data_IF_889649333191
#
_entry.id   IF_889649333191
#
_cell.length_a   1.000
_cell.length_b   1.000
_cell.length_c   1.000
_cell.angle_alpha   90.00
_cell.angle_beta   90.00
_cell.angle_gamma   90.00
#
_symmetry.space_group_name_H-M   'P 1'
#
loop_
_entity.id
_entity.type
_entity.pdbx_description
1 polymer ?
#
# COMPACT_ATOMS: atom_id res chain seq x y z
N UNK A 1 -10.86 1.82 8.68
CA UNK A 1 -9.64 3.25 8.48
C UNK A 1 -10.16 4.07 10.11
N UNK A 2 -9.19 4.97 10.65
CA UNK A 2 -10.09 6.10 11.45
C UNK A 2 -9.94 7.64 10.92
N UNK A 3 -9.64 7.58 9.60
CA UNK A 3 -9.60 8.92 8.31
C UNK A 3 -11.19 8.37 7.71
N UNK A 4 -11.87 9.54 7.94
CA UNK A 4 -12.94 9.66 7.40
C UNK A 4 -13.45 9.81 6.01
N UNK A 5 -13.01 10.74 5.53
CA UNK A 5 -12.18 11.00 4.02
C UNK A 5 -12.04 9.64 2.94
N UNK A 6 -11.38 8.53 3.68
CA UNK A 6 -10.68 7.40 3.43
C UNK A 6 -11.94 6.43 3.71
N UNK A 7 -13.35 6.69 4.28
CA UNK A 7 -14.16 5.35 4.14
C UNK A 7 -15.12 5.42 2.97
N UNK A 8 -14.80 4.34 3.07
CA UNK A 8 -15.61 3.97 1.57
C UNK A 8 -17.30 4.72 1.99
N UNK A 9 -17.66 4.87 2.86
CA UNK A 9 -19.16 5.06 3.22
C UNK A 9 -19.13 6.68 3.87
N UNK A 10 -18.42 7.21 3.47
CA UNK A 10 -18.19 8.70 4.36
C UNK A 10 -18.89 9.48 4.32
N UNK A 11 -20.44 9.55 4.09
CA UNK A 11 -21.32 10.19 4.33
C UNK A 11 -22.14 9.50 5.27
N UNK A 12 -22.03 8.50 5.48
CA UNK A 12 -23.03 7.61 6.73
C UNK A 12 -21.95 8.28 7.98
N UNK A 13 -21.19 8.85 8.33
CA UNK A 13 -20.54 9.60 9.22
C UNK A 13 -20.83 10.25 9.90
N UNK A 14 -22.20 11.10 8.72
CA UNK A 14 -23.02 12.76 9.21
C UNK A 14 -24.23 11.82 9.90
N UNK A 15 -24.61 10.99 9.56
CA UNK A 15 -25.94 10.19 9.91
C UNK A 15 -25.83 9.60 11.47
N UNK A 16 -24.72 8.97 11.27
CA UNK A 16 -24.06 7.70 12.51
C UNK A 16 -24.29 8.43 13.65
N UNK A 17 -24.74 8.48 14.91
CA UNK A 17 -24.14 9.15 16.30
C UNK A 17 -23.15 8.26 16.94
N UNK A 18 -23.19 7.04 16.84
CA UNK A 18 -22.65 6.19 17.29
C UNK A 18 -22.39 5.60 16.45
N UNK A 19 -20.72 5.56 16.90
CA UNK A 19 -19.65 5.31 15.73
C UNK A 19 -18.03 4.03 16.83
N UNK A 20 -17.88 2.94 16.01
CA UNK A 20 -16.57 2.52 16.58
C UNK A 20 -15.26 2.31 15.66
N UNK A 21 -14.69 3.29 15.96
CA UNK A 21 -13.29 2.96 15.21
C UNK A 21 -12.14 2.15 15.15
N UNK A 22 -11.83 0.88 14.54
CA UNK A 22 -10.93 -0.03 14.58
C UNK A 22 -9.50 0.24 13.53
N UNK A 23 -9.01 0.13 13.61
CA UNK A 23 -7.45 0.61 12.83
C UNK A 23 -6.09 0.08 13.64
N UNK A 24 -5.47 0.10 12.36
CA UNK A 24 -3.66 -1.02 12.38
C UNK A 24 -2.82 0.43 11.84
N UNK A 25 -3.57 1.71 11.19
CA UNK A 25 -2.40 2.82 10.84
C UNK A 25 -2.26 3.69 11.95
N UNK A 26 -1.02 4.51 11.74
CA UNK A 26 -0.79 5.64 12.41
C UNK A 26 -1.66 6.40 12.46
N UNK A 27 -1.90 7.09 13.91
CA UNK A 27 -3.19 8.19 13.99
C UNK A 27 -2.22 9.69 13.48
N UNK A 28 -3.52 9.88 12.50
CA UNK A 28 -3.14 10.88 11.67
C UNK A 28 -4.16 12.79 12.55
N UNK A 29 -4.06 13.56 11.51
CA UNK A 29 -4.76 14.69 12.65
C UNK A 29 -5.69 14.78 12.21
N UNK A 30 -6.41 14.00 10.85
CA UNK A 30 -7.55 13.94 10.16
C UNK A 30 -8.44 12.83 10.83
N UNK A 31 -9.02 12.41 11.85
CA UNK A 31 -9.19 11.67 12.89
C UNK A 31 -10.65 11.42 13.03
N UNK A 32 -11.97 10.65 12.73
CA UNK A 32 -13.18 10.64 13.04
C UNK A 32 -13.16 11.03 14.25
N UNK A 33 -14.26 12.38 14.12
CA UNK A 33 -14.71 12.94 15.65
C UNK A 33 -15.77 12.17 16.09
N UNK A 34 -14.72 12.06 17.56
CA UNK A 34 -16.52 11.68 18.76
C UNK A 34 -16.94 10.27 18.64
N UNK A 35 -15.67 9.47 18.47
CA UNK A 35 -15.97 7.89 18.71
C UNK A 35 -17.02 7.04 19.88
N UNK A 36 -17.71 6.07 20.06
CA UNK A 36 -17.78 6.10 21.29
C UNK A 36 -16.99 5.01 21.65
N UNK A 37 -15.92 4.21 20.60
CA UNK A 37 -14.83 3.55 20.99
C UNK A 37 -13.66 3.46 19.68
N UNK A 38 -12.70 3.79 20.05
CA UNK A 38 -11.13 3.54 19.44
C UNK A 38 -10.43 2.51 19.85
N UNK A 39 -10.13 1.25 18.90
CA UNK A 39 -9.32 0.50 19.52
C UNK A 39 -7.97 0.32 17.77
N UNK A 40 -6.93 1.13 18.41
CA UNK A 40 -6.12 1.24 17.53
C UNK A 40 -4.66 0.51 17.66
N UNK A 41 -4.32 -0.35 17.18
CA UNK A 41 -2.82 -1.28 17.61
C UNK A 41 -2.10 -1.46 15.78
N UNK A 42 -1.31 -0.52 16.00
CA UNK A 42 -0.19 -0.45 15.10
C UNK A 42 0.98 -1.54 14.91
N UNK A 43 1.10 -2.56 15.87
CA UNK A 43 1.49 -3.64 15.62
C UNK A 43 0.64 -4.65 15.07
N UNK A 44 -0.77 -4.47 14.80
CA UNK A 44 -1.27 -5.34 14.14
C UNK A 44 -0.90 -5.13 12.32
N UNK A 45 -0.86 -6.50 12.11
CA UNK A 45 -0.33 -6.63 10.89
C UNK A 45 -1.88 -6.20 9.65
N UNK A 46 -3.23 -5.82 10.42
CA UNK A 46 -4.24 -5.41 9.32
C UNK A 46 -5.29 -5.34 10.80
N UNK A 47 -6.20 -4.61 9.82
CA UNK A 47 -7.98 -4.15 11.03
C UNK A 47 -8.54 -5.47 10.81
N UNK A 48 -8.25 -6.34 9.75
CA UNK A 48 -8.69 -7.08 9.67
C UNK A 48 -8.31 -8.51 10.90
N UNK A 49 -7.43 -8.51 11.13
CA UNK A 49 -6.49 -9.60 12.37
C UNK A 49 -7.46 -8.98 13.56
N UNK A 50 -7.48 -7.00 13.73
CA UNK A 50 -8.32 -7.08 15.16
C UNK A 50 -9.46 -7.84 15.29
N UNK A 51 -10.14 -7.25 14.07
CA UNK A 51 -11.44 -7.57 13.68
C UNK A 51 -11.75 -9.04 14.35
N UNK A 52 -10.87 -9.60 13.69
CA UNK A 52 -10.89 -11.29 13.91
C UNK A 52 -10.88 -11.50 15.16
N UNK A 53 -9.81 -10.71 16.26
CA UNK A 53 -9.46 -11.33 17.59
C UNK A 53 -10.81 -10.77 18.23
N UNK A 54 -11.75 -9.76 18.19
CA UNK A 54 -12.37 -9.33 18.74
C UNK A 54 -13.60 -10.36 18.71
N UNK A 55 -13.87 -10.71 17.36
CA UNK A 55 -14.69 -12.03 17.08
C UNK A 55 -14.73 -13.27 17.66
N UNK A 56 -13.03 -13.68 17.85
CA UNK A 56 -13.20 -15.05 19.09
C UNK A 56 -12.83 -14.55 20.27
N UNK A 57 -13.14 -13.33 20.48
CA UNK A 57 -13.57 -13.06 22.29
C UNK A 57 -15.29 -13.19 22.45
N UNK A 58 -16.31 -13.43 21.07
CA UNK A 58 -17.61 -13.09 21.61
C UNK A 58 -17.87 -14.56 20.79
N UNK A 59 -16.92 -15.36 20.53
CA UNK A 59 -16.73 -16.58 19.76
C UNK A 59 -18.72 -17.74 20.11
N UNK A 60 -19.13 -17.35 21.56
CA UNK A 60 -20.42 -17.78 21.69
C UNK A 60 -21.12 -16.98 21.25
N UNK A 61 -21.70 -15.71 20.54
CA UNK A 61 -22.63 -14.72 20.58
C UNK A 61 -22.66 -14.55 18.99
N UNK A 62 -21.24 -14.60 18.35
CA UNK A 62 -20.39 -14.30 16.97
C UNK A 62 -20.79 -15.71 15.67
N UNK A 63 -21.38 -16.01 15.32
CA UNK A 63 -21.12 -17.29 14.20
C UNK A 63 -21.12 -16.16 12.53
N UNK A 64 -18.98 -16.23 12.30
CA UNK A 64 -19.60 -16.25 10.83
C UNK A 64 -19.87 -16.98 10.19
N UNK A 65 -20.18 -16.69 8.73
CA UNK A 65 -20.06 -17.29 7.60
C UNK A 65 -18.98 -17.60 6.72
N UNK A 66 -19.05 -18.72 5.82
CA UNK A 66 -18.17 -18.97 5.21
C UNK A 66 -17.45 -17.44 4.58
N UNK A 67 -18.55 -16.96 3.86
CA UNK A 67 -18.14 -15.91 3.06
C UNK A 67 -17.63 -14.55 4.19
N UNK A 68 -17.87 -14.22 5.23
CA UNK A 68 -17.69 -12.96 6.26
C UNK A 68 -16.03 -13.49 6.62
N UNK A 69 -15.91 -14.68 7.06
CA UNK A 69 -14.78 -15.25 7.09
C UNK A 69 -13.47 -15.59 5.93
N UNK A 70 -14.07 -15.24 4.93
CA UNK A 70 -13.09 -15.07 3.60
C UNK A 70 -12.83 -13.65 3.25
N UNK A 71 -14.11 -12.61 3.72
CA UNK A 71 -13.45 -11.14 3.33
C UNK A 71 -12.73 -11.02 4.39
N UNK A 72 -12.58 -11.20 5.90
CA UNK A 72 -11.90 -10.66 7.03
C UNK A 72 -10.52 -11.55 6.32
N UNK A 73 -10.03 -12.83 6.24
CA UNK A 73 -8.93 -13.59 5.65
C UNK A 73 -8.67 -12.48 4.16
N UNK A 74 -9.09 -12.34 3.26
CA UNK A 74 -8.73 -11.36 1.96
C UNK A 74 -8.16 -9.65 2.76
N UNK A 75 -8.35 -9.35 3.68
CA UNK A 75 -7.97 -8.08 4.40
C UNK A 75 -6.39 -8.47 4.76
N UNK A 76 -6.55 -9.53 5.91
CA UNK A 76 -5.03 -9.94 6.66
C UNK A 76 -4.26 -10.48 4.97
N UNK A 77 -4.64 -11.14 3.81
CA UNK A 77 -3.65 -11.31 2.67
C UNK A 77 -2.96 -9.95 2.31
N UNK A 78 -3.98 -8.83 2.15
CA UNK A 78 -3.85 -7.89 1.52
C UNK A 78 -3.04 -6.89 1.89
N UNK A 79 -2.82 -6.74 3.33
CA UNK A 79 -2.45 -5.52 3.87
C UNK A 79 -1.18 -6.42 4.08
N UNK A 80 -0.69 -7.83 4.27
CA UNK A 80 0.22 -8.78 4.61
C UNK A 80 1.33 -8.87 3.34
N UNK A 81 0.45 -8.62 2.06
CA UNK A 81 1.07 -8.87 1.02
C UNK A 81 1.70 -10.44 0.64
N UNK A 82 -0.35 -11.10 0.75
CA UNK A 82 0.42 -12.65 1.13
C UNK A 82 1.36 -13.07 2.15
N UNK A 83 1.00 -12.73 3.19
CA UNK A 83 2.16 -13.06 4.87
C UNK A 83 3.16 -12.52 4.83
N UNK A 84 4.00 -12.42 3.63
CA UNK A 84 5.47 -11.53 2.80
C UNK A 84 5.79 -10.31 4.21
N UNK A 85 5.01 -9.59 4.71
CA UNK A 85 5.39 -8.35 5.55
C UNK A 85 4.28 -8.02 6.68
N UNK A 86 5.03 -7.70 8.01
CA UNK A 86 4.08 -7.50 8.88
C UNK A 86 2.94 -8.64 9.91
N UNK A 87 4.03 -9.40 9.12
CA UNK A 87 3.03 -10.65 10.13
C UNK A 87 3.72 -10.94 11.53
N UNK A 88 2.98 -11.30 12.27
CA UNK A 88 3.53 -12.01 13.79
C UNK A 88 2.62 -13.50 13.77
N UNK A 89 2.69 -13.67 15.50
CA UNK A 89 2.22 -15.15 15.56
C UNK A 89 0.64 -14.70 15.72
N UNK A 90 -0.04 -13.42 16.31
CA UNK A 90 -1.22 -13.20 15.84
C UNK A 90 -2.12 -13.67 14.98
N UNK A 91 -1.20 -12.80 13.67
CA UNK A 91 -1.86 -12.69 12.22
C UNK A 91 -1.70 -14.31 11.77
N UNK A 92 -1.07 -15.07 12.36
CA UNK A 92 -1.56 -16.69 11.60
C UNK A 92 -2.48 -17.30 12.63
N UNK A 93 -2.10 -17.03 13.43
CA UNK A 93 -3.56 -16.93 15.27
C UNK A 93 -5.04 -17.18 14.39
N UNK A 94 -4.67 -15.59 13.88
CA UNK A 94 -6.41 -15.25 13.37
C UNK A 94 -6.69 -15.72 12.01
N UNK A 95 -5.46 -15.90 10.96
CA UNK A 95 -5.84 -16.22 9.91
C UNK A 95 -6.69 -18.32 10.36
N UNK A 96 -5.84 -18.74 11.26
CA UNK A 96 -5.95 -20.26 11.12
C UNK A 96 -7.77 -20.05 12.12
N UNK A 97 -7.89 -19.25 12.63
CA UNK A 97 -9.11 -19.29 13.29
C UNK A 97 -10.40 -19.14 11.87
N UNK A 98 -10.10 -17.72 10.83
CA UNK A 98 -10.51 -17.98 10.00
C UNK A 98 -10.85 -18.92 9.05
N UNK A 99 -9.62 -19.64 8.97
CA UNK A 99 -9.95 -21.47 8.28
C UNK A 99 -10.58 -21.89 8.74
N UNK A 100 -11.04 -22.21 10.10
CA UNK A 100 -11.97 -23.04 11.13
C UNK A 100 -13.38 -22.64 10.61
N UNK A 101 -13.60 -21.32 10.38
CA UNK A 101 -14.45 -20.52 10.28
C UNK A 101 -15.33 -20.35 8.69
N UNK A 102 -14.28 -21.48 7.46
CA UNK A 102 -14.60 -21.93 6.11
C UNK A 102 -14.15 -21.07 5.75
N UNK A 103 -13.41 -19.98 5.82
CA UNK A 103 -12.33 -19.18 4.81
C UNK A 103 -11.99 -20.05 3.82
N UNK A 104 -12.00 -19.14 2.07
CA UNK A 104 -11.70 -19.89 1.42
C UNK A 104 -10.62 -19.18 0.54
N UNK A 105 -9.33 -19.62 0.64
CA UNK A 105 -7.97 -18.67 0.29
C UNK A 105 -7.89 -18.99 -1.80
N UNK A 106 -9.22 -19.74 -2.10
CA UNK A 106 -8.97 -20.32 -3.55
C UNK A 106 -9.60 -18.96 -3.87
N UNK A 107 -10.87 -18.33 -3.45
CA UNK A 107 -11.63 -17.22 -3.81
C UNK A 107 -10.63 -15.94 -3.66
N UNK A 108 -10.16 -15.86 -2.28
CA UNK A 108 -9.12 -14.75 -2.37
C UNK A 108 -8.25 -14.76 -3.22
N UNK A 109 -7.37 -15.66 -3.62
CA UNK A 109 -6.54 -15.72 -4.20
C UNK A 109 -7.07 -15.38 -6.32
N UNK A 110 -8.57 -15.54 -6.45
CA UNK A 110 -8.91 -15.54 -7.74
C UNK A 110 -9.65 -14.03 -7.70
N UNK A 111 -9.97 -12.92 -6.41
CA UNK A 111 -10.10 -11.92 -6.43
C UNK A 111 -8.49 -10.84 -6.86
N UNK A 112 -7.38 -11.66 -6.68
CA UNK A 112 -6.24 -11.07 -7.05
C UNK A 112 -5.38 -11.58 -8.22
N UNK A 113 -6.10 -12.27 -8.94
CA UNK A 113 -5.55 -12.69 -10.12
C UNK A 113 -5.34 -11.50 -11.14
N UNK A 114 -4.46 -11.78 -11.95
CA UNK A 114 -4.50 -10.51 -13.42
C UNK A 114 -4.84 -11.21 -15.04
N UNK A 115 -5.33 -10.27 -15.46
CA UNK A 115 -5.80 -10.96 -16.89
C UNK A 115 -4.63 -11.10 -17.52
N UNK A 116 -4.26 -11.40 -18.72
CA UNK A 116 -3.67 -12.24 -19.66
C UNK A 116 -2.90 -10.98 -20.48
N UNK A 117 -3.95 -9.80 -20.45
CA UNK A 117 -3.59 -8.60 -21.33
C UNK A 117 -2.96 -8.03 -20.30
N UNK A 118 -3.76 -7.70 -18.75
CA UNK A 118 -2.30 -6.65 -17.89
C UNK A 118 -1.06 -7.19 -17.52
N UNK A 119 -0.77 -9.19 -17.29
CA UNK A 119 0.41 -9.51 -17.46
C UNK A 119 1.46 -8.82 -17.91
N UNK A 120 1.05 -9.42 -19.96
CA UNK A 120 1.65 -9.19 -20.85
C UNK A 120 1.96 -6.89 -21.12
N UNK A 121 1.43 -6.91 -20.58
CA UNK A 121 1.12 -5.04 -20.65
C UNK A 121 2.60 -4.68 -19.57
N UNK A 122 2.52 -5.44 -18.41
CA UNK A 122 3.38 -5.63 -17.03
C UNK A 122 4.48 -5.62 -17.48
N UNK A 123 4.89 -6.95 -18.38
CA UNK A 123 5.86 -7.37 -18.73
C UNK A 123 6.73 -6.66 -19.98
N UNK A 124 6.17 -5.76 -20.61
CA UNK A 124 6.36 -5.14 -21.52
C UNK A 124 6.68 -3.71 -21.22
N UNK A 125 6.26 -3.29 -20.29
CA UNK A 125 6.69 -1.93 -19.50
C UNK A 125 8.25 -2.53 -19.09
N UNK A 126 8.60 -3.77 -17.90
CA UNK A 126 8.84 -4.08 -17.54
C UNK A 126 10.62 -4.11 -17.71
N UNK A 127 10.53 -4.77 -19.36
CA UNK A 127 11.35 -4.84 -19.71
C UNK A 127 12.12 -3.69 -20.52
N UNK A 128 11.81 -2.24 -20.24
CA UNK A 128 11.99 -0.94 -20.09
C UNK A 128 12.52 -0.16 -19.17
N UNK A 129 12.46 -1.66 -17.85
CA UNK A 129 13.31 -0.51 -16.54
C UNK A 129 14.61 -0.33 -16.53
N UNK A 130 15.44 0.19 -15.96
CA UNK A 130 16.94 0.75 -15.92
C UNK A 130 17.30 0.81 -14.61
N UNK A 131 18.54 0.23 -13.90
CA UNK A 131 18.90 -0.47 -13.07
C UNK A 131 20.65 0.10 -12.54
N UNK A 132 20.53 1.30 -12.09
CA UNK A 132 21.70 2.13 -11.92
C UNK A 132 21.99 2.12 -10.55
N UNK A 133 22.64 1.69 -10.05
CA UNK A 133 23.22 1.84 -8.40
C UNK A 133 22.72 1.06 -7.04
N UNK A 134 21.55 0.20 -7.58
CA UNK A 134 20.86 -0.50 -7.06
C UNK A 134 19.23 0.28 -7.04
N UNK A 135 19.08 1.59 -7.48
CA UNK A 135 18.16 2.10 -8.08
C UNK A 135 17.27 1.51 -9.69
N UNK A 136 16.16 1.32 -9.44
CA UNK A 136 15.32 0.70 -10.33
C UNK A 136 14.56 2.23 -10.45
N UNK A 137 13.84 2.13 -12.22
CA UNK A 137 13.79 3.46 -12.55
C UNK A 137 13.09 2.76 -13.84
N UNK A 138 11.58 3.14 -14.15
CA UNK A 138 10.76 3.02 -14.90
C UNK A 138 9.21 3.84 -14.87
N UNK A 139 9.88 4.28 -16.65
CA UNK A 139 8.86 4.91 -17.76
C UNK A 139 7.80 4.23 -18.03
N UNK A 140 6.76 4.33 -17.68
CA UNK A 140 4.85 3.76 -17.86
C UNK A 140 4.38 4.81 -18.57
N UNK A 141 4.63 5.87 -18.91
CA UNK A 141 3.85 6.65 -20.04
C UNK A 141 2.56 6.64 -19.11
N UNK A 142 1.50 6.82 -20.94
CA UNK A 142 0.03 6.76 -20.64
C UNK A 142 -0.20 5.49 -20.19
N UNK A 143 -0.97 5.02 -19.09
CA UNK A 143 -1.28 4.17 -18.05
C UNK A 143 -2.40 4.20 -18.61
N UNK A 144 -3.62 5.16 -18.89
CA UNK A 144 -5.29 5.10 -19.21
C UNK A 144 -5.70 4.93 -18.17
N UNK A 145 -6.36 3.58 -17.87
CA UNK A 145 -7.00 3.09 -16.43
C UNK A 145 -6.13 2.91 -15.78
N UNK A 146 -6.46 3.06 -14.28
CA UNK A 146 -6.03 2.00 -12.82
C UNK A 146 -4.66 2.60 -12.73
N UNK A 147 -3.88 3.72 -13.93
CA UNK A 147 -2.70 4.40 -13.87
C UNK A 147 -1.79 3.93 -12.58
N UNK A 148 -2.09 5.00 -11.69
CA UNK A 148 -1.44 4.76 -10.21
C UNK A 148 -1.67 3.73 -9.96
N UNK A 149 -2.35 2.25 -9.58
CA UNK A 149 -2.14 1.22 -9.15
C UNK A 149 -1.58 0.53 -9.71
N UNK A 150 -1.08 0.22 -11.43
CA UNK A 150 -0.38 -0.46 -11.88
C UNK A 150 1.26 0.15 -11.96
N UNK A 151 1.13 1.48 -12.32
CA UNK A 151 2.77 1.91 -11.88
C UNK A 151 3.16 1.70 -10.35
N UNK A 152 1.96 1.42 -9.34
CA UNK A 152 2.45 0.94 -7.67
C UNK A 152 3.04 -0.40 -7.75
N UNK A 153 2.25 -1.28 -8.30
CA UNK A 153 2.30 -2.67 -8.40
C UNK A 153 3.83 -2.91 -8.85
N UNK A 154 3.78 -2.68 -10.45
CA UNK A 154 5.05 -1.92 -10.89
C UNK A 154 6.69 -2.02 -9.92
N UNK A 155 6.17 -0.76 -9.48
CA UNK A 155 7.51 -0.43 -7.97
C UNK A 155 7.64 -1.66 -7.52
N UNK A 156 6.37 -2.10 -6.93
CA UNK A 156 6.52 -3.48 -6.07
C UNK A 156 7.35 -4.75 -7.11
N UNK A 157 7.19 -4.67 -8.23
CA UNK A 157 7.77 -5.91 -8.64
C UNK A 157 9.11 -5.63 -8.70
N UNK A 158 9.99 -4.38 -8.90
CA UNK A 158 11.17 -3.67 -9.15
C UNK A 158 11.58 -3.61 -8.30
N UNK A 159 11.27 -3.42 -6.66
CA UNK A 159 12.17 -3.14 -5.52
C UNK A 159 11.77 -5.01 -5.16
N UNK A 160 11.51 -6.24 -5.54
CA UNK A 160 12.07 -7.38 -5.20
C UNK A 160 12.81 -8.21 -6.06
N UNK A 161 13.86 -7.32 -7.17
CA UNK A 161 14.85 -7.80 -7.84
C UNK A 161 15.94 -7.42 -6.66
N UNK A 162 17.04 -8.62 -7.37
CA UNK A 162 17.67 -8.64 -6.31
C UNK A 162 18.96 -7.96 -6.70
N UNK A 163 19.71 -6.97 -5.62
CA UNK A 163 20.30 -5.81 -5.70
C UNK A 163 19.61 -4.46 -6.65
N UNK A 164 18.54 -4.74 -5.67
CA UNK A 164 17.97 -3.59 -6.06
C UNK A 164 17.20 -2.64 -4.46
N UNK A 165 17.43 -1.73 -4.17
CA UNK A 165 17.59 -0.94 -3.01
C UNK A 165 16.23 -0.07 -2.61
N UNK A 166 15.89 0.62 -4.48
CA UNK A 166 14.84 1.47 -4.19
C UNK A 166 14.27 1.29 -5.52
N UNK A 167 13.08 1.46 -5.60
CA UNK A 167 12.31 1.30 -7.23
C UNK A 167 11.50 2.63 -7.60
N UNK A 168 11.78 3.20 -8.42
CA UNK A 168 10.83 4.39 -8.76
C UNK A 168 9.81 4.30 -10.10
N UNK A 169 8.49 4.54 -10.40
CA UNK A 169 7.62 4.44 -11.09
C UNK A 169 7.51 5.67 -11.74
N UNK A 170 7.17 5.91 -13.11
CA UNK A 170 6.22 7.17 -13.58
C UNK A 170 5.75 7.22 -14.47
N UNK A 171 4.84 7.96 -14.12
CA UNK A 171 3.31 8.11 -15.45
C UNK A 171 2.70 8.69 -15.71
N UNK A 172 2.34 8.86 -16.75
CA UNK A 172 1.21 10.16 -17.00
C UNK A 172 -0.13 10.18 -15.99
N UNK A 173 -0.82 11.06 -15.36
CA UNK A 173 -1.87 11.61 -14.85
C UNK A 173 -3.04 12.63 -15.27
N UNK A 174 -2.05 13.31 -16.02
CA UNK A 174 -3.03 14.76 -17.29
C UNK A 174 -1.99 15.61 -17.50
N UNK A 175 -2.31 16.12 -18.60
CA UNK A 175 -1.75 16.72 -19.49
C UNK A 175 0.10 17.22 -18.31
N UNK A 176 0.95 17.45 -19.06
CA UNK A 176 1.98 17.86 -18.28
C UNK A 176 2.09 17.52 -16.52
N UNK A 177 1.41 16.65 -16.23
CA UNK A 177 1.54 16.04 -14.79
C UNK A 177 1.90 14.76 -14.59
N UNK A 178 3.05 13.95 -13.86
CA UNK A 178 3.68 13.12 -13.91
C UNK A 178 4.01 12.32 -12.56
N UNK A 179 3.03 11.18 -12.41
CA UNK A 179 2.73 10.55 -10.70
C UNK A 179 3.87 9.57 -10.54
N UNK A 180 4.39 9.68 -9.82
CA UNK A 180 5.68 8.81 -8.98
C UNK A 180 5.08 8.00 -8.05
N UNK A 181 5.06 6.62 -8.58
CA UNK A 181 5.46 5.81 -7.18
C UNK A 181 6.47 5.32 -6.70
N UNK A 182 7.20 5.74 -5.13
CA UNK A 182 8.47 4.73 -4.80
C UNK A 182 8.41 3.86 -3.79
N UNK A 183 9.13 3.12 -3.57
CA UNK A 183 9.23 1.73 -2.72
C UNK A 183 11.18 1.76 -2.44
N UNK A 184 11.41 1.17 -1.45
CA UNK A 184 12.41 1.00 -0.60
C UNK A 184 12.39 -0.06 0.32
N UNK A 185 13.65 -0.96 0.98
CA UNK A 185 13.81 -2.03 1.33
C UNK A 185 14.33 -1.48 2.90
N UNK A 186 14.49 -0.23 2.34
CA UNK A 186 15.07 0.42 4.25
C UNK A 186 16.21 1.30 3.84
N UNK A 187 17.04 0.94 3.02
CA UNK A 187 18.42 1.69 2.78
C UNK A 187 18.20 2.85 2.39
N UNK A 188 17.08 3.13 1.41
CA UNK A 188 16.56 4.17 0.92
C UNK A 188 15.60 4.94 1.51
N UNK A 189 15.65 6.20 2.48
CA UNK A 189 14.23 6.69 2.82
C UNK A 189 13.47 7.28 1.67
N UNK A 190 12.90 6.60 0.94
CA UNK A 190 11.67 7.46 0.12
C UNK A 190 11.12 8.63 0.06
N UNK A 191 10.16 8.38 1.72
CA UNK A 191 9.67 9.21 1.97
C UNK A 191 10.28 10.92 1.43
N UNK A 192 11.76 11.08 2.36
CA UNK A 192 12.18 12.24 2.06
C UNK A 192 12.29 12.33 1.12
N UNK A 193 12.56 11.79 -0.06
CA UNK A 193 12.72 12.09 -1.83
C UNK A 193 11.35 12.62 -1.83
N UNK A 194 10.65 12.04 -2.06
CA UNK A 194 9.11 12.71 -2.44
C UNK A 194 8.65 14.28 -1.50
N UNK A 195 8.96 14.05 -0.21
CA UNK A 195 8.33 15.05 0.78
C UNK A 195 9.47 16.67 -0.44
N UNK A 196 10.83 16.35 -0.77
CA UNK A 196 11.38 17.43 -1.34
C UNK A 196 11.26 17.74 -2.42
N UNK A 197 10.30 16.45 -3.19
CA UNK A 197 9.19 17.10 -4.36
C UNK A 197 8.06 17.30 -4.15
N UNK A 198 7.34 17.54 -3.24
CA UNK A 198 6.11 18.13 -2.95
C UNK A 198 5.31 16.89 -2.62
N UNK A 199 5.51 15.63 -2.37
CA UNK A 199 5.13 14.63 -2.23
C UNK A 199 4.94 14.10 -0.71
N UNK A 200 5.01 12.82 0.00
CA UNK A 200 4.48 12.32 0.65
C UNK A 200 4.79 10.68 1.24
N UNK A 201 4.29 9.79 1.96
CA UNK A 201 4.28 8.54 2.04
C UNK A 201 5.15 7.98 3.66
N UNK A 202 5.55 7.09 3.18
CA UNK A 202 6.49 6.14 4.63
C UNK A 202 8.23 5.72 4.03
N UNK A 203 8.85 6.01 4.66
CA UNK A 203 10.48 5.56 4.69
C UNK A 203 10.00 4.48 3.67
N UNK A 204 9.29 3.57 3.35
CA UNK A 204 9.48 2.42 2.22
C UNK A 204 8.49 2.49 1.24
N UNK A 205 7.80 3.16 1.57
CA UNK A 205 6.53 3.25 0.43
C UNK A 205 6.03 5.11 0.17
N UNK A 206 6.55 5.48 -0.75
CA UNK A 206 5.99 7.04 -0.91
C UNK A 206 5.85 6.97 -2.53
N UNK A 207 5.21 8.63 -3.02
CA UNK A 207 4.37 9.05 -4.30
C UNK A 207 4.44 10.51 -3.93
N UNK A 208 4.45 10.94 -5.25
CA UNK A 208 4.28 12.42 -5.37
C UNK A 208 3.86 13.03 -6.90
N UNK A 209 3.14 13.95 -6.96
CA UNK A 209 2.72 14.52 -7.86
C UNK A 209 3.69 15.20 -8.89
N UNK A 210 4.16 15.20 -10.13
CA UNK A 210 5.09 16.25 -10.78
C UNK A 210 4.50 17.29 -11.34
N UNK A 211 4.08 18.45 -11.61
CA UNK A 211 3.48 19.20 -12.10
C UNK A 211 4.20 20.15 -13.39
N UNK A 212 3.72 20.22 -14.63
CA UNK A 212 4.81 21.00 -15.38
C UNK A 212 6.12 20.45 -16.18
N UNK A 213 6.16 18.78 -15.60
CA UNK A 213 7.21 18.00 -16.19
C UNK A 213 6.99 17.10 -17.22
N UNK A 214 7.76 16.61 -18.23
CA UNK A 214 7.94 15.48 -19.01
C UNK A 214 8.25 14.43 -17.86
N UNK A 215 8.22 13.22 -18.21
CA UNK A 215 8.80 11.92 -17.70
C UNK A 215 10.03 11.59 -17.73
N UNK A 216 11.04 12.12 -18.27
CA UNK A 216 12.28 12.64 -18.60
C UNK A 216 13.25 13.96 -17.51
N UNK A 217 12.15 14.24 -17.49
CA UNK A 217 12.49 15.52 -16.22
C UNK A 217 12.23 15.21 -14.90
N UNK A 218 11.11 14.34 -14.93
CA UNK A 218 10.72 13.85 -13.39
C UNK A 218 12.11 13.23 -12.74
N UNK A 219 11.94 12.23 -13.84
CA UNK A 219 13.55 10.92 -13.43
C UNK A 219 14.26 11.70 -13.32
N UNK A 220 14.97 13.03 -13.80
CA UNK A 220 16.21 13.54 -13.38
C UNK A 220 15.99 14.83 -12.13
N UNK A 221 15.03 14.66 -11.81
CA UNK A 221 15.15 15.36 -10.55
C UNK A 221 14.82 14.62 -9.54
N UNK A 222 13.91 13.66 -9.33
CA UNK A 222 14.48 12.19 -8.74
C UNK A 222 15.49 11.77 -8.69
N UNK A 223 16.55 11.48 -9.66
CA UNK A 223 17.50 11.52 -9.14
C UNK A 223 18.62 12.37 -8.63
N UNK A 224 18.41 13.64 -8.62
CA UNK A 224 18.97 15.11 -7.93
C UNK A 224 18.43 14.76 -6.62
N UNK A 225 17.46 14.29 -6.32
CA UNK A 225 16.54 14.24 -4.86
C UNK A 225 17.53 13.38 -3.72
N UNK A 226 17.85 12.04 -4.87
CA UNK A 226 18.30 10.65 -4.35
C UNK A 226 19.66 11.24 -4.24
N UNK A 227 20.58 11.87 -4.88
CA UNK A 227 21.98 12.48 -5.02
C UNK A 227 22.12 13.11 -3.68
N UNK A 228 21.44 13.93 -3.57
CA UNK A 228 21.18 14.88 -1.84
C UNK A 228 20.86 14.27 -0.79
N UNK A 229 20.16 13.26 -1.06
CA UNK A 229 19.73 12.47 0.07
C UNK A 229 20.91 11.58 0.64
N UNK A 230 21.44 10.93 -0.19
CA UNK A 230 22.50 9.91 0.03
C UNK A 230 23.70 10.66 0.52
N UNK A 231 24.27 11.80 -0.08
CA UNK A 231 25.61 12.91 0.66
C UNK A 231 25.02 13.43 1.97
N UNK A 232 23.88 13.76 2.97
CA UNK A 232 23.59 14.09 3.79
C UNK A 232 23.75 13.06 4.87
N UNK A 233 23.24 11.80 4.55
CA UNK A 233 23.55 10.55 5.41
C UNK A 233 25.57 10.12 5.81
N UNK A 234 26.06 10.63 4.49
CA UNK A 234 27.13 10.02 4.55
C UNK A 234 28.59 11.34 5.16
N UNK A 235 27.33 12.35 5.66
CA UNK A 235 28.26 13.61 6.13
C UNK A 235 27.91 13.60 7.94
N UNK A 236 26.70 12.57 8.55
CA UNK A 236 25.92 12.64 9.53
C UNK A 236 27.00 11.14 10.65
#
# INVERSE_FOLDING_TARGET
>A
THRGDMAAGSKLLDITPNRVVIDHHRRCADFIKRPLLTYMETSSSSTSELVTELIQYYQDEVELTSLEATALYAGIVVDTKNFAVQTGVRTFDAAAYLRRCGAEPEIVRSIFSSDFATVRLKSSLLAKATIEDGVAMLDCGDLKENATMLAAQLADILINLNNVRASFTFYELAEKTVGVCARSKGEVNVQRVMEVLGGGGHSNVAGAQLKGLTSEEAQEVVRKALGEITEEKESE
#
